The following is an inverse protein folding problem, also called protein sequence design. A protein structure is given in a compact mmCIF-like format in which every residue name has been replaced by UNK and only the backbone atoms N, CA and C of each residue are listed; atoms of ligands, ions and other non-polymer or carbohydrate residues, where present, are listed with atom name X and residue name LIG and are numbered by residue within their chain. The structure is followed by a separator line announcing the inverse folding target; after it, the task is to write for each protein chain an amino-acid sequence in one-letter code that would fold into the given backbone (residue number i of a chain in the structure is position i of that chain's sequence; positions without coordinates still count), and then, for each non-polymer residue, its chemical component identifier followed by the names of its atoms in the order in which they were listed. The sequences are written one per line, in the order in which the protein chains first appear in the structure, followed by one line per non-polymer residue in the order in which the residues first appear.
data_IF_943289037232
#
_entry.id   IF_943289037232
#
_cell.length_a   1.000
_cell.length_b   1.000
_cell.length_c   1.000
_cell.angle_alpha   90.00
_cell.angle_beta   90.00
_cell.angle_gamma   90.00
#
_symmetry.space_group_name_H-M   'P 1'
#
loop_
_entity.id
_entity.type
_entity.pdbx_description
1 polymer ?
#
# COMPACT_ATOMS: atom_id res chain seq x y z
N UNK A 1 12.13 -11.55 0.77
CA UNK A 1 10.99 -12.30 1.28
C UNK A 1 9.80 -12.04 -0.05
N UNK A 2 8.99 -13.65 -0.24
CA UNK A 2 8.15 -14.25 -1.51
C UNK A 2 7.19 -13.07 -1.60
N UNK A 3 6.63 -13.21 -2.33
CA UNK A 3 5.31 -12.66 -2.81
C UNK A 3 4.12 -12.70 -1.65
N UNK A 4 3.84 -13.82 -1.36
CA UNK A 4 3.33 -14.73 -0.27
C UNK A 4 3.51 -13.50 1.15
N UNK A 5 5.23 -13.62 1.68
CA UNK A 5 5.27 -12.80 2.71
C UNK A 5 4.93 -11.31 2.72
N UNK A 6 4.82 -10.85 1.74
CA UNK A 6 4.39 -8.94 1.57
C UNK A 6 3.36 -9.39 1.29
N UNK A 7 2.40 -10.32 0.83
CA UNK A 7 0.67 -10.11 0.82
C UNK A 7 0.20 -10.41 2.28
N UNK A 8 1.20 -10.90 3.32
CA UNK A 8 0.80 -11.81 4.40
C UNK A 8 1.05 -10.14 5.52
N UNK A 9 1.89 -9.68 5.06
CA UNK A 9 2.53 -8.39 5.56
C UNK A 9 1.82 -7.26 5.53
N UNK A 10 0.86 -7.34 3.45
CA UNK A 10 -0.17 -5.97 3.81
C UNK A 10 -1.72 -6.34 4.91
N UNK A 11 -1.68 -7.78 4.72
CA UNK A 11 -3.17 -8.20 5.74
C UNK A 11 -3.06 -8.17 6.98
N UNK A 12 -1.57 -8.74 7.35
CA UNK A 12 -1.48 -8.26 8.98
C UNK A 12 -1.23 -6.47 9.32
N UNK A 13 -0.83 -5.76 8.73
CA UNK A 13 -1.20 -4.42 8.93
C UNK A 13 -2.81 -3.75 8.53
N UNK A 14 -3.49 -4.77 7.90
CA UNK A 14 -4.98 -4.30 7.79
C UNK A 14 -5.50 -4.88 9.25
N UNK A 15 -5.37 -5.94 9.90
CA UNK A 15 -5.91 -6.62 11.03
C UNK A 15 -5.06 -5.16 12.09
N UNK A 16 -4.27 -5.18 12.15
CA UNK A 16 -3.18 -4.26 13.38
C UNK A 16 -3.71 -3.09 13.07
N UNK A 17 -3.91 -2.14 12.49
CA UNK A 17 -4.93 -0.86 11.91
C UNK A 17 -5.97 -1.21 12.25
N UNK A 18 -7.11 -2.05 12.81
CA UNK A 18 -8.27 -2.30 12.77
C UNK A 18 -7.95 -2.34 14.72
N UNK A 19 -7.09 -2.66 14.87
CA UNK A 19 -6.92 -3.05 16.62
C UNK A 19 -6.47 -1.54 16.84
N UNK A 20 -5.97 -0.34 16.24
CA UNK A 20 -5.51 0.90 16.24
C UNK A 20 -6.81 1.89 16.25
N UNK A 21 -8.20 1.03 15.54
CA UNK A 21 -8.83 2.29 15.54
C UNK A 21 -9.28 2.90 14.33
N UNK A 22 -8.10 1.96 12.90
CA UNK A 22 -8.45 2.36 11.85
C UNK A 22 -9.21 1.31 10.68
N UNK A 23 -9.48 1.87 9.32
CA UNK A 23 -10.27 0.63 8.41
C UNK A 23 -9.22 -0.46 8.40
N UNK A 24 -10.07 -1.84 7.54
CA UNK A 24 -8.78 -3.01 7.30
C UNK A 24 -8.82 -3.04 6.38
N UNK A 25 -7.32 -1.93 6.16
CA UNK A 25 -6.71 -1.95 5.16
C UNK A 25 -4.96 -1.76 5.10
N UNK A 26 -4.96 -2.38 4.69
CA UNK A 26 -3.18 -2.27 4.53
C UNK A 26 -2.41 -2.50 3.23
N UNK A 27 -1.06 -1.72 2.80
CA UNK A 27 -0.75 -1.88 1.82
C UNK A 27 0.87 -1.85 1.65
N UNK A 28 1.60 -2.56 1.07
CA UNK A 28 3.52 -2.97 1.16
C UNK A 28 3.76 -2.59 -0.29
N UNK A 29 4.45 -1.12 -0.74
CA UNK A 29 5.63 -1.11 -1.41
C UNK A 29 6.57 -1.74 -1.34
N UNK A 30 7.79 -2.56 -2.63
CA UNK A 30 8.47 -3.21 -1.98
C UNK A 30 9.09 -3.37 -3.70
N UNK A 31 10.78 -3.80 -3.91
CA UNK A 31 11.27 -3.94 -4.90
C UNK A 31 10.92 -5.33 -5.49
N UNK A 32 11.32 -5.62 -6.39
CA UNK A 32 11.67 -6.66 -7.15
C UNK A 32 11.48 -7.88 -6.92
N UNK A 33 12.78 -7.79 -5.81
CA UNK A 33 13.33 -8.57 -4.98
C UNK A 33 13.31 -8.97 -3.99
N UNK A 34 11.95 -8.19 -3.73
CA UNK A 34 11.13 -8.53 -1.94
C UNK A 34 11.62 -8.05 -1.17
N UNK A 35 12.37 -6.30 -1.02
CA UNK A 35 12.43 -5.77 0.27
C UNK A 35 11.34 -5.11 -0.18
N UNK A 36 11.18 -4.58 1.35
CA UNK A 36 9.79 -3.83 1.43
C UNK A 36 10.19 -2.57 1.79
N UNK A 37 10.18 -1.19 0.91
CA UNK A 37 10.63 -0.06 0.75
C UNK A 37 9.76 0.92 1.66
N UNK A 38 8.17 0.74 1.55
CA UNK A 38 7.10 1.33 2.58
C UNK A 38 5.69 0.65 2.86
N UNK A 39 5.41 0.94 4.03
CA UNK A 39 4.14 0.46 4.14
C UNK A 39 3.11 1.10 4.15
N UNK A 40 1.93 1.32 3.95
CA UNK A 40 0.62 1.80 4.26
C UNK A 40 -0.50 1.45 5.15
N UNK A 41 -1.26 2.06 5.69
CA UNK A 41 -2.51 1.91 6.52
C UNK A 41 -3.45 2.60 6.28
N UNK A 42 -5.01 2.34 6.18
CA UNK A 42 -6.11 3.49 5.95
C UNK A 42 -5.57 4.80 7.61
N UNK A 43 -5.87 5.95 7.15
CA UNK A 43 -6.07 6.43 8.30
C UNK A 43 -6.39 8.06 7.77
N UNK A 44 -7.55 7.52 7.01
CA UNK A 44 -8.69 8.51 7.06
C UNK A 44 -9.42 9.45 8.34
N UNK A 45 -9.82 8.95 9.11
CA UNK A 45 -10.14 8.80 10.30
C UNK A 45 -8.90 9.93 11.33
N UNK A 46 -8.11 9.21 11.12
CA UNK A 46 -6.83 9.60 12.03
C UNK A 46 -6.23 10.74 11.89
N UNK A 47 -6.21 11.07 9.94
CA UNK A 47 -5.43 12.48 9.81
C UNK A 47 -6.59 13.49 9.65
N UNK A 48 -7.95 12.80 9.43
CA UNK A 48 -8.94 14.12 8.77
C UNK A 48 -8.55 14.06 7.14
N UNK A 49 -8.23 13.01 6.56
CA UNK A 49 -7.85 13.14 5.26
C UNK A 49 -8.48 11.90 4.41
N UNK A 50 -9.39 12.61 3.66
CA UNK A 50 -10.61 11.63 3.14
C UNK A 50 -9.61 10.27 2.00
N UNK A 51 -8.12 11.09 1.34
CA UNK A 51 -7.93 10.23 0.88
C UNK A 51 -6.93 9.51 1.26
N UNK A 52 -6.72 9.36 2.75
CA UNK A 52 -5.48 8.85 3.14
C UNK A 52 -5.84 7.12 3.20
N UNK A 53 -6.17 6.43 2.20
CA UNK A 53 -6.19 5.20 2.01
C UNK A 53 -5.20 4.56 2.41
N UNK A 54 -4.69 3.37 2.61
CA UNK A 54 -3.49 2.53 2.43
C UNK A 54 -2.46 2.51 1.29
N UNK A 55 -3.48 2.73 0.26
CA UNK A 55 -2.35 2.41 -0.78
C UNK A 55 -1.97 3.75 -1.02
N UNK A 56 -2.56 5.16 -1.32
CA UNK A 56 -1.65 6.19 -1.18
C UNK A 56 -0.77 6.73 -0.19
N UNK A 57 -1.01 5.87 1.37
CA UNK A 57 -0.29 6.21 2.27
C UNK A 57 0.98 5.70 2.23
N UNK A 58 0.99 4.58 2.05
CA UNK A 58 2.19 3.83 1.08
C UNK A 58 2.77 4.75 0.12
N UNK A 59 2.25 4.90 -0.94
CA UNK A 59 2.57 5.57 -1.72
C UNK A 59 3.18 6.82 -1.35
N UNK A 60 2.75 7.46 -0.87
CA UNK A 60 3.42 8.94 -0.14
C UNK A 60 4.81 8.24 0.71
N UNK A 61 4.51 7.63 1.39
CA UNK A 61 5.66 6.76 2.34
C UNK A 61 6.91 6.81 1.15
N UNK A 62 6.94 5.69 0.47
CA UNK A 62 8.04 5.54 -0.45
C UNK A 62 8.13 6.61 -1.44
N UNK A 63 7.39 7.92 -1.54
CA UNK A 63 7.95 9.06 -2.13
C UNK A 63 8.92 9.48 -1.71
N UNK A 64 8.75 9.85 -0.18
CA UNK A 64 9.22 10.62 0.51
C UNK A 64 10.20 9.68 0.77
N UNK A 65 10.62 8.50 1.26
CA UNK A 65 11.61 7.92 1.70
C UNK A 65 12.94 8.08 0.18
N UNK A 66 12.20 7.44 -0.63
CA UNK A 66 13.09 7.33 -2.02
C UNK A 66 13.32 8.59 -2.70
N UNK A 67 12.49 9.74 -2.13
CA UNK A 67 13.07 11.11 -2.85
C UNK A 67 12.24 11.29 -4.35
N UNK A 68 11.45 10.90 -4.49
CA UNK A 68 10.99 10.17 -6.41
C UNK A 68 10.09 10.37 -5.85
N UNK A 69 8.82 10.99 -7.36
CA UNK A 69 7.61 10.82 -7.27
C UNK A 69 7.45 9.69 -8.28
N UNK A 70 8.63 9.42 -8.85
CA UNK A 70 8.70 8.22 -9.47
C UNK A 70 8.46 6.64 -9.53
N UNK A 71 8.17 6.03 -8.86
CA UNK A 71 8.11 4.57 -8.27
C UNK A 71 8.06 3.31 -9.18
N UNK A 72 8.39 3.33 -10.44
CA UNK A 72 9.11 2.56 -11.60
C UNK A 72 10.13 1.79 -11.12
N UNK A 73 9.78 0.28 -11.39
CA UNK A 73 10.45 -0.93 -10.53
C UNK A 73 10.20 -1.40 -9.52
N UNK A 74 9.37 -0.55 -8.90
CA UNK A 74 8.72 -1.10 -7.23
C UNK A 74 7.38 -1.70 -7.53
N UNK A 75 6.73 -2.35 -6.84
CA UNK A 75 6.05 -3.22 -6.21
C UNK A 75 4.71 -2.84 -5.78
N UNK A 76 3.30 -2.76 -5.99
CA UNK A 76 2.14 -2.57 -4.59
C UNK A 76 1.71 -3.84 -4.56
N UNK A 77 1.71 -4.33 -2.95
CA UNK A 77 0.78 -5.53 -2.67
C UNK A 77 -0.32 -4.67 -1.57
N UNK A 78 -1.73 -4.87 -1.76
CA UNK A 78 -2.88 -4.83 -1.16
C UNK A 78 -3.80 -5.65 -0.49
N UNK A 79 -4.26 -5.36 0.75
CA UNK A 79 -4.91 -5.99 1.63
C UNK A 79 -6.43 -6.48 0.94
N UNK A 80 -6.65 -5.91 0.06
CA UNK A 80 -8.01 -5.87 -0.80
C UNK A 80 -7.63 -5.22 -2.23
N UNK A 81 -8.90 -5.08 -3.08
CA UNK A 81 -8.89 -4.22 -4.55
C UNK A 81 -8.81 -3.16 -4.22
N UNK A 82 -7.79 -2.21 -5.00
CA UNK A 82 -7.95 -0.70 -4.76
C UNK A 82 -8.74 -0.05 -5.35
N UNK A 83 -9.83 0.96 -4.68
CA UNK A 83 -10.45 1.61 -5.21
C UNK A 83 -10.06 2.41 -6.72
N UNK A 84 -11.23 3.10 -7.45
CA UNK A 84 -10.76 3.98 -8.55
C UNK A 84 -9.19 5.06 -7.99
N UNK A 85 -10.03 6.14 -7.07
CA UNK A 85 -8.77 6.85 -6.36
C UNK A 85 -7.05 6.36 -6.11
N UNK A 86 -7.43 4.83 -5.59
CA UNK A 86 -6.17 4.10 -5.34
C UNK A 86 -5.63 3.94 -6.79
N UNK A 87 -6.16 3.05 -7.64
CA UNK A 87 -5.93 2.70 -9.21
C UNK A 87 -5.13 4.02 -10.14
N UNK A 88 -5.57 5.03 -9.54
CA UNK A 88 -5.31 6.44 -10.38
C UNK A 88 -4.16 6.59 -9.42
N UNK A 89 -3.84 6.64 -8.45
CA UNK A 89 -2.43 7.27 -7.68
C UNK A 89 -1.60 6.01 -7.97
N UNK A 90 -1.82 4.87 -7.95
CA UNK A 90 -0.47 3.84 -8.30
C UNK A 90 -0.40 4.15 -9.84
N UNK A 91 -0.87 4.34 -10.52
CA UNK A 91 -0.73 4.58 -11.89
C UNK A 91 0.35 6.23 -12.18
N UNK A 92 -0.15 7.27 -11.37
CA UNK A 92 0.72 8.12 -11.42
C UNK A 92 1.83 7.84 -10.87
N UNK A 93 1.86 7.07 -9.82
CA UNK A 93 2.98 7.02 -9.29
C UNK A 93 3.90 5.74 -9.99
N UNK A 94 3.34 5.12 -11.29
CA UNK A 94 4.52 4.86 -12.27
C UNK A 94 4.96 3.19 -11.48
N UNK A 95 4.21 2.70 -10.53
CA UNK A 95 4.40 1.82 -10.17
C UNK A 95 4.15 0.17 -11.36
N UNK A 96 5.15 -0.33 -10.89
CA UNK A 96 5.45 -1.75 -12.21
C UNK A 96 4.01 -2.94 -12.17
N UNK A 97 3.64 -3.02 -10.72
CA UNK A 97 2.59 -3.74 -10.39
C UNK A 97 2.08 -4.35 -9.38
N UNK A 98 0.70 -4.66 -9.96
CA UNK A 98 -0.37 -4.61 -8.41
C UNK A 98 -0.61 -6.07 -8.04
N UNK A 99 -0.40 -6.67 -6.41
CA UNK A 99 -0.41 -7.51 -5.98
C UNK A 99 -1.75 -7.05 -5.38
N UNK A 100 -2.95 -7.84 -5.44
CA UNK A 100 -4.26 -7.89 -4.41
C UNK A 100 -4.51 -9.36 -3.96
N UNK A 101 -5.20 -9.11 -2.44
CA UNK A 101 -5.67 -10.42 -2.29
C UNK A 101 -6.70 -10.59 -3.15
N UNK A 102 -7.18 -11.96 -3.85
CA UNK A 102 -8.36 -11.90 -4.52
C UNK A 102 -9.20 -11.97 -3.71
N UNK A 103 -10.38 -11.96 -4.05
CA UNK A 103 -12.03 -11.82 -2.96
C UNK A 103 -12.93 -12.58 -4.47
N UNK A 104 -12.83 -14.17 -3.41
CA UNK A 104 -13.62 -14.74 -4.29
C UNK A 104 -14.82 -15.22 -3.77
#
# INVERSE_FOLDING_TARGET
MTREDLMRKAIELSKENVENGGGPFGAVIATKEGEIVATGVNRVTASCDPTAHAEVSAIRAAAAKLGTFNLSGYEIYTSCEPCPMCLGAIYWARLDKIDRKSVV
#
